data_IF_860931137066
#
_entry.id   IF_860931137066
#
_cell.length_a   1.000
_cell.length_b   1.000
_cell.length_c   1.000
_cell.angle_alpha   90.00
_cell.angle_beta   90.00
_cell.angle_gamma   90.00
#
_symmetry.space_group_name_H-M   'P 1'
#
loop_
_entity.id
_entity.type
_entity.pdbx_description
1 polymer ?
#
# COMPACT_ATOMS: atom_id res chain seq x y z
N UNK A 1 -12.11 -24.45 8.13
CA UNK A 1 -12.52 -23.24 8.07
C UNK A 1 -11.99 -22.19 8.46
N UNK A 2 -11.53 -21.98 9.91
CA UNK A 2 -10.38 -21.19 10.17
C UNK A 2 -9.13 -21.66 9.87
N UNK A 3 -8.59 -22.56 9.95
CA UNK A 3 -7.54 -23.07 8.96
C UNK A 3 -7.02 -22.29 7.51
N UNK A 4 -7.72 -22.56 6.82
CA UNK A 4 -7.66 -22.06 5.50
C UNK A 4 -8.01 -20.62 5.63
N UNK A 5 -8.63 -19.92 6.21
CA UNK A 5 -8.91 -18.41 6.38
C UNK A 5 -7.31 -17.65 6.89
N UNK A 6 -6.63 -18.60 7.51
CA UNK A 6 -5.02 -18.15 8.31
C UNK A 6 -4.20 -18.58 7.58
N UNK A 7 -4.41 -19.57 6.44
CA UNK A 7 -3.16 -19.66 5.16
C UNK A 7 -3.28 -18.32 4.32
N UNK A 8 -4.87 -18.23 4.12
CA UNK A 8 -5.37 -17.27 3.08
C UNK A 8 -4.72 -15.66 3.67
N UNK A 9 -4.94 -15.36 4.81
CA UNK A 9 -4.09 -14.12 4.99
C UNK A 9 -2.70 -14.32 5.41
N UNK A 10 -1.77 -15.33 5.50
CA UNK A 10 -0.60 -15.64 5.36
C UNK A 10 0.03 -15.02 4.11
N UNK A 11 -0.54 -15.66 3.40
CA UNK A 11 -0.22 -15.08 2.23
C UNK A 11 -0.88 -13.75 1.48
N UNK A 12 -2.08 -13.65 1.91
CA UNK A 12 -1.75 -11.84 1.35
C UNK A 12 -1.09 -11.01 1.97
N UNK A 13 -0.77 -11.22 3.20
CA UNK A 13 0.41 -10.15 4.10
C UNK A 13 1.44 -10.39 3.33
N UNK A 14 1.74 -11.43 2.63
CA UNK A 14 3.33 -11.70 2.06
C UNK A 14 3.25 -10.60 0.51
N UNK A 15 2.03 -11.17 -0.16
CA UNK A 15 1.90 -10.21 -1.55
C UNK A 15 1.76 -9.04 -1.06
N UNK A 16 0.99 -8.06 0.13
CA UNK A 16 0.67 -7.21 0.46
C UNK A 16 2.48 -6.30 0.79
N UNK A 17 3.29 -6.81 1.55
CA UNK A 17 4.34 -6.30 1.90
C UNK A 17 5.58 -6.15 0.97
N UNK A 18 5.15 -7.54 -0.38
CA UNK A 18 5.65 -7.16 -1.41
C UNK A 18 5.48 -5.80 -2.24
N UNK A 19 3.96 -5.95 -2.45
CA UNK A 19 3.57 -4.75 -2.98
C UNK A 19 3.89 -3.45 -2.44
N UNK A 20 4.09 -3.68 -1.26
CA UNK A 20 4.29 -2.08 -0.05
C UNK A 20 6.12 -2.02 -0.58
N UNK A 21 6.88 -2.99 -0.51
CA UNK A 21 8.14 -2.87 -0.85
C UNK A 21 8.49 -2.29 -2.33
N UNK A 22 8.10 -2.49 -3.24
CA UNK A 22 7.69 -2.65 -4.91
C UNK A 22 7.49 -1.10 -4.77
N UNK A 23 6.79 -0.53 -3.89
CA UNK A 23 6.23 0.14 -4.15
C UNK A 23 7.01 1.44 -3.18
N UNK A 24 7.43 1.65 -2.43
CA UNK A 24 8.57 2.67 -1.47
C UNK A 24 9.74 2.33 -1.84
N UNK A 25 10.34 1.43 -2.13
CA UNK A 25 11.37 0.66 -3.29
C UNK A 25 11.52 1.23 -4.08
N UNK A 26 10.76 1.47 -5.09
CA UNK A 26 10.38 2.03 -6.29
C UNK A 26 10.46 3.73 -6.20
N UNK A 27 10.51 4.32 -4.68
CA UNK A 27 9.98 5.69 -4.62
C UNK A 27 11.82 5.84 -3.94
N UNK A 28 12.32 5.31 -3.62
CA UNK A 28 13.62 5.38 -2.90
C UNK A 28 14.67 5.74 -3.76
N UNK A 29 14.88 4.39 -4.50
CA UNK A 29 15.77 4.47 -6.19
C UNK A 29 15.44 6.08 -6.47
N UNK A 30 14.48 6.96 -6.89
CA UNK A 30 14.09 7.92 -7.37
C UNK A 30 14.05 9.08 -6.86
N UNK A 31 14.61 8.91 -5.62
CA UNK A 31 15.34 9.99 -4.87
C UNK A 31 16.40 10.93 -5.32
N UNK A 32 17.46 10.19 -6.44
CA UNK A 32 18.68 10.76 -6.92
C UNK A 32 18.07 11.71 -7.97
N UNK A 33 17.09 11.10 -9.19
CA UNK A 33 16.30 11.56 -10.12
C UNK A 33 15.74 13.03 -9.62
N UNK A 34 14.87 12.97 -8.18
CA UNK A 34 14.29 13.83 -7.78
C UNK A 34 14.58 15.18 -7.62
N UNK A 35 16.15 14.86 -7.30
CA UNK A 35 17.07 16.10 -6.98
C UNK A 35 17.54 16.93 -8.42
N UNK A 36 17.51 15.57 -9.29
CA UNK A 36 17.70 16.21 -10.93
C UNK A 36 16.69 16.52 -11.69
N UNK A 37 15.82 16.37 -10.89
CA UNK A 37 14.20 17.16 -11.90
C UNK A 37 14.38 16.67 -12.82
N UNK A 38 14.57 14.86 -13.06
CA UNK A 38 14.56 13.74 -13.63
C UNK A 38 13.59 13.16 -13.31
N UNK A 39 13.01 12.80 -12.36
CA UNK A 39 12.12 11.95 -11.88
C UNK A 39 11.14 11.27 -12.78
N UNK A 40 10.71 9.73 -12.32
CA UNK A 40 9.16 9.38 -12.96
C UNK A 40 8.67 8.20 -12.03
N UNK A 41 7.61 7.86 -12.29
CA UNK A 41 7.16 6.66 -11.73
C UNK A 41 7.19 5.41 -12.36
N UNK A 42 8.29 4.84 -11.83
CA UNK A 42 8.58 3.26 -11.91
C UNK A 42 7.65 2.22 -12.58
N UNK A 43 7.31 1.15 -13.30
CA UNK A 43 6.52 0.29 -13.62
C UNK A 43 6.47 -0.45 -11.73
N UNK A 44 7.25 -0.78 -11.81
CA UNK A 44 7.69 -1.14 -9.74
C UNK A 44 6.66 -0.46 -9.22
N UNK A 45 6.58 0.54 -9.26
CA UNK A 45 5.51 1.76 -8.11
C UNK A 45 3.96 1.27 -8.74
N UNK A 46 4.07 1.53 -10.13
CA UNK A 46 2.57 1.02 -10.44
C UNK A 46 1.99 -0.63 -9.68
N UNK A 47 2.64 -1.32 -10.45
CA UNK A 47 2.36 -2.79 -9.71
C UNK A 47 2.06 -2.71 -8.19
N UNK A 48 3.28 -2.35 -7.70
CA UNK A 48 3.73 -2.29 -6.60
C UNK A 48 2.13 -1.42 -5.60
N UNK A 49 1.58 -0.35 -5.82
CA UNK A 49 0.26 0.13 -5.44
C UNK A 49 -0.72 -0.85 -5.36
N UNK A 50 -0.74 -1.04 -7.14
CA UNK A 50 -1.98 -2.16 -6.82
C UNK A 50 -1.98 -3.26 -6.03
N UNK A 51 -0.59 -4.05 -6.09
CA UNK A 51 -0.92 -4.88 -5.50
C UNK A 51 -0.76 -4.87 -3.90
N UNK A 52 -0.17 -3.72 -3.25
CA UNK A 52 -0.43 -3.28 -1.76
C UNK A 52 -2.09 -3.22 -1.33
N UNK A 53 -2.31 -1.99 -2.55
CA UNK A 53 -3.93 -1.58 -2.42
C UNK A 53 -4.96 -2.69 -2.38
N UNK A 54 -5.03 -3.65 -3.19
CA UNK A 54 -6.00 -4.82 -3.32
C UNK A 54 -5.60 -6.17 -2.56
N UNK A 55 -4.62 -6.19 -1.98
CA UNK A 55 -4.24 -7.57 -0.88
C UNK A 55 -4.60 -6.12 0.53
N UNK A 56 -4.50 -5.08 0.89
CA UNK A 56 -4.65 -4.50 1.96
C UNK A 56 -6.57 -4.35 2.06
N UNK A 57 -7.47 -4.53 0.87
CA UNK A 57 -9.07 -4.94 1.08
C UNK A 57 -9.49 -6.30 1.37
N UNK A 58 -8.34 -7.11 0.52
CA UNK A 58 -8.56 -8.58 0.75
C UNK A 58 -8.63 -8.94 2.31
N UNK A 59 -7.23 -8.12 2.74
CA UNK A 59 -7.13 -8.63 4.09
C UNK A 59 -8.31 -8.21 5.17
N UNK A 60 -8.80 -7.32 4.98
CA UNK A 60 -9.87 -6.73 5.44
C UNK A 60 -11.00 -7.74 5.51
N UNK A 61 -11.53 -8.35 4.75
CA UNK A 61 -12.46 -8.89 3.93
C UNK A 61 -12.21 -10.95 4.75
N UNK A 62 -10.93 -10.96 4.45
CA UNK A 62 -10.47 -12.29 5.27
C UNK A 62 -10.56 -12.14 6.87
N UNK A 63 -10.12 -11.04 7.69
CA UNK A 63 -10.16 -10.77 8.97
C UNK A 63 -11.81 -10.31 9.71
N UNK A 64 -12.56 -10.08 8.51
CA UNK A 64 -13.91 -10.11 9.09
C UNK A 64 -14.60 -11.90 9.13
N UNK A 65 -14.17 -12.62 8.01
CA UNK A 65 -14.27 -13.94 7.80
C UNK A 65 -13.67 -14.90 8.59
N UNK A 66 -12.51 -14.33 9.56
CA UNK A 66 -12.02 -14.85 10.38
C UNK A 66 -13.22 -15.10 11.75
N UNK A 67 -13.46 -13.44 12.01
CA UNK A 67 -14.56 -12.96 13.07
C UNK A 67 -16.02 -13.98 13.36
N UNK A 68 -16.42 -13.89 11.56
CA UNK A 68 -17.81 -14.66 11.25
C UNK A 68 -17.55 -16.12 11.90
N UNK A 69 -16.78 -17.02 11.96
CA UNK A 69 -16.22 -18.25 12.37
C UNK A 69 -16.15 -18.30 13.62
N UNK A 70 -15.72 -17.19 14.25
CA UNK A 70 -15.86 -16.88 16.04
C UNK A 70 -14.15 -17.37 16.38
N UNK A 71 -13.28 -16.83 15.18
CA UNK A 71 -12.04 -16.72 15.43
C UNK A 71 -11.58 -15.24 15.13
N UNK A 72 -10.59 -14.84 15.82
CA UNK A 72 -9.60 -13.34 15.90
C UNK A 72 -10.49 -12.16 17.04
N UNK A 73 -9.88 -11.10 16.98
CA UNK A 73 -10.32 -9.59 17.32
C UNK A 73 -11.34 -9.18 16.61
N UNK A 74 -11.80 -8.27 17.52
CA UNK A 74 -12.96 -6.95 16.99
C UNK A 74 -11.98 -5.92 16.45
N UNK A 75 -12.74 -5.72 15.17
CA UNK A 75 -11.89 -4.79 14.12
C UNK A 75 -12.45 -3.29 14.13
N UNK A 76 -11.40 -2.12 14.83
CA UNK A 76 -11.32 -1.17 14.04
C UNK A 76 -11.60 -0.54 13.27
N UNK A 77 -12.78 -0.39 12.40
CA UNK A 77 -13.09 -0.10 11.21
C UNK A 77 -12.51 1.43 10.58
N UNK A 78 -12.64 2.63 12.07
CA UNK A 78 -12.02 3.83 11.43
C UNK A 78 -10.67 3.50 11.26
N UNK A 79 -9.34 2.54 11.97
CA UNK A 79 -8.38 2.57 11.37
C UNK A 79 -7.95 2.16 10.27
N UNK A 80 -9.11 0.84 9.78
CA UNK A 80 -8.55 0.67 8.46
C UNK A 80 -9.26 1.53 7.45
N UNK A 81 -10.43 2.24 7.87
CA UNK A 81 -11.11 3.34 6.52
C UNK A 81 -9.91 4.30 6.48
N UNK A 82 -9.16 4.81 7.76
CA UNK A 82 -8.17 5.78 8.05
C UNK A 82 -7.10 5.06 6.78
N UNK A 83 -6.16 4.19 6.59
CA UNK A 83 -5.65 3.62 6.07
C UNK A 83 -5.66 2.96 4.40
N UNK A 84 -7.15 2.93 4.08
CA UNK A 84 -7.24 2.17 3.28
C UNK A 84 -7.82 3.59 1.96
N UNK A 85 -8.22 4.48 3.04
CA UNK A 85 -8.00 6.01 2.14
C UNK A 85 -6.40 6.90 1.58
N UNK A 86 -5.67 6.61 2.85
CA UNK A 86 -4.34 6.96 2.53
C UNK A 86 -3.75 6.10 1.19
N UNK A 87 -3.69 4.97 1.25
CA UNK A 87 -3.47 4.08 0.27
C UNK A 87 -4.85 4.20 -1.23
N UNK A 88 -5.44 4.71 -0.95
CA UNK A 88 -6.38 5.08 -2.56
C UNK A 88 -5.61 6.35 -3.13
N UNK A 89 -5.32 7.21 -2.23
CA UNK A 89 -4.58 8.62 -2.29
C UNK A 89 -3.51 8.74 -3.19
N UNK A 90 -2.54 7.61 -2.59
CA UNK A 90 -1.35 7.24 -3.11
C UNK A 90 -1.42 6.16 -4.41
N UNK A 91 -2.71 5.13 -4.60
CA UNK A 91 -2.91 4.75 -5.62
C UNK A 91 -3.53 5.75 -6.81
N UNK A 92 -3.96 6.61 -6.94
CA UNK A 92 -4.47 7.93 -7.45
C UNK A 92 -3.36 8.92 -8.07
N UNK A 93 -2.20 9.97 -7.09
CA UNK A 93 -1.46 9.72 -7.58
C UNK A 93 -0.46 9.01 -8.28
N UNK A 94 -0.32 7.92 -8.33
CA UNK A 94 0.53 6.94 -8.80
C UNK A 94 0.15 6.78 -10.05
N UNK A 95 -1.14 6.79 -10.31
CA UNK A 95 -1.79 6.46 -11.92
C UNK A 95 -1.70 7.58 -12.98
N UNK A 96 -2.16 8.73 -12.26
CA UNK A 96 -2.36 10.15 -12.61
C UNK A 96 -0.86 10.74 -13.36
N UNK A 97 0.07 10.43 -12.58
CA UNK A 97 1.26 10.36 -12.91
C UNK A 97 2.24 9.55 -13.13
N UNK A 98 1.90 8.44 -13.77
CA UNK A 98 2.37 7.29 -14.29
C UNK A 98 3.20 7.27 -16.05
N UNK A 99 2.40 8.51 -16.08
CA UNK A 99 3.01 8.71 -18.10
C UNK A 99 3.24 10.06 -18.11
N UNK A 100 3.90 10.80 -16.56
CA UNK A 100 4.22 11.55 -16.78
C UNK A 100 6.04 11.68 -16.74
N UNK A 101 7.23 12.94 -17.67
CA UNK A 101 8.36 12.51 -17.70
C UNK A 101 8.81 13.47 -18.09
N UNK A 102 9.19 14.76 -16.88
CA UNK A 102 9.86 14.02 -15.12
C UNK A 102 7.83 14.33 -14.60
N UNK A 103 8.05 13.67 -13.72
CA UNK A 103 7.30 13.82 -12.60
C UNK A 103 7.62 15.02 -11.49
N UNK A 104 6.96 16.13 -11.06
CA UNK A 104 6.73 16.86 -10.31
C UNK A 104 7.34 16.30 -9.03
N UNK A 105 8.14 17.21 -8.52
CA UNK A 105 8.91 16.52 -7.33
C UNK A 105 8.14 16.45 -6.05
N UNK A 106 7.04 17.80 -5.71
CA UNK A 106 6.10 17.17 -4.23
C UNK A 106 5.62 16.18 -4.71
N UNK A 107 4.59 15.62 -6.02
CA UNK A 107 3.89 14.55 -5.96
C UNK A 107 4.46 13.62 -5.96
N UNK A 108 6.09 12.98 -6.53
CA UNK A 108 7.28 11.88 -5.61
C UNK A 108 7.16 11.77 -4.30
N UNK A 109 7.09 13.15 -3.45
CA UNK A 109 7.83 13.22 -2.16
C UNK A 109 6.42 12.52 -1.23
N UNK A 110 5.09 13.25 -1.69
CA UNK A 110 3.51 13.01 -1.13
C UNK A 110 3.51 11.62 -1.34
N UNK A 111 4.06 10.92 -2.33
CA UNK A 111 3.81 9.05 -2.56
C UNK A 111 4.90 8.70 -1.82
N UNK A 112 5.76 9.24 -1.29
CA UNK A 112 6.54 8.03 -0.45
C UNK A 112 6.59 8.33 0.34
N UNK A 113 6.37 9.95 1.13
CA UNK A 113 5.68 10.04 2.47
C UNK A 113 4.48 9.61 3.01
N UNK A 114 3.62 9.77 2.10
CA UNK A 114 1.77 8.96 2.56
C UNK A 114 2.10 7.63 2.54
N UNK A 115 3.33 6.75 1.46
CA UNK A 115 3.73 5.53 1.13
C UNK A 115 4.24 4.90 3.16
N UNK A 116 4.98 5.97 3.11
CA UNK A 116 5.82 5.78 4.71
C UNK A 116 4.80 6.05 5.72
N UNK A 117 4.16 6.67 5.35
CA UNK A 117 2.75 7.33 6.88
C UNK A 117 2.20 6.18 6.66
N UNK A 118 1.65 5.41 5.83
CA UNK A 118 0.72 4.40 5.68
C UNK A 118 1.31 3.23 6.74
N UNK A 119 2.79 3.18 6.54
CA UNK A 119 3.72 2.13 7.40
C UNK A 119 3.38 2.03 8.36
N UNK A 120 3.77 3.54 8.92
CA UNK A 120 3.55 3.84 10.78
C UNK A 120 2.39 3.56 10.98
N UNK A 121 1.21 4.10 10.71
CA UNK A 121 0.06 3.51 11.03
C UNK A 121 -0.05 2.29 10.73
N UNK A 122 0.66 1.32 9.87
CA UNK A 122 0.85 -0.26 10.40
C UNK A 122 1.00 -0.49 11.52
N UNK A 123 2.04 0.19 11.88
CA UNK A 123 3.39 -0.48 13.39
C UNK A 123 2.97 0.12 14.40
N UNK A 124 2.59 0.99 14.68
CA UNK A 124 1.92 2.33 15.57
C UNK A 124 0.59 2.26 15.95
N UNK A 125 -0.28 2.04 15.66
CA UNK A 125 -1.59 2.45 15.84
C UNK A 125 -2.88 1.09 15.06
#
# INVERSE_FOLDING_TARGET
MLELAGIIKSFLVVLHLVGLSALFGGFLVQIKALRAKTAEILPAMVHGVWTSFITGLLLVGVREWELALGGGEDLDHSKIAIKSVVALIVLVLVLLNRKKKPVAGGILGTIGGLTFLNVVLAVFW
#
